data_IF_709146170759
#
_entry.id   IF_709146170759
#
_cell.length_a   1.000
_cell.length_b   1.000
_cell.length_c   1.000
_cell.angle_alpha   90.00
_cell.angle_beta   90.00
_cell.angle_gamma   90.00
#
_symmetry.space_group_name_H-M   'P 1'
#
loop_
_entity.id
_entity.type
_entity.pdbx_description
1 polymer ?
#
# COMPACT_ATOMS: atom_id res chain seq x y z
N UNK A 1 -4.53 -6.99 -4.79
CA UNK A 1 -4.13 -7.36 -6.64
C UNK A 1 -4.93 -6.26 -7.40
N UNK A 2 -6.58 -6.61 -7.50
CA UNK A 2 -7.69 -5.93 -8.18
C UNK A 2 -7.29 -4.03 -8.23
N UNK A 3 -6.91 -3.60 -7.26
CA UNK A 3 -6.37 -2.21 -6.89
C UNK A 3 -5.89 -1.83 -7.84
N UNK A 4 -4.45 -2.55 -7.34
CA UNK A 4 -3.41 -2.49 -8.68
C UNK A 4 -4.06 -2.29 -9.58
N UNK A 5 -4.89 -3.23 -10.25
CA UNK A 5 -5.02 -3.16 -12.01
C UNK A 5 -6.12 -1.69 -12.01
N UNK A 6 -6.57 -1.60 -11.40
CA UNK A 6 -7.34 -0.69 -11.31
C UNK A 6 -6.91 0.58 -11.44
N UNK A 7 -5.93 1.05 -10.61
CA UNK A 7 -5.03 2.06 -10.56
C UNK A 7 -4.13 2.48 -12.06
N UNK A 8 -3.65 1.26 -12.42
CA UNK A 8 -2.85 0.96 -13.73
C UNK A 8 -4.02 1.39 -14.78
N UNK A 9 -4.90 0.25 -15.15
CA UNK A 9 -6.03 1.05 -15.78
C UNK A 9 -6.44 2.83 -16.10
N UNK A 10 -6.57 2.98 -14.51
CA UNK A 10 -6.67 4.44 -14.80
C UNK A 10 -5.76 5.41 -15.16
N UNK A 11 -4.45 5.33 -15.45
CA UNK A 11 -3.41 5.56 -16.17
C UNK A 11 -2.35 6.20 -15.48
N UNK A 12 -2.73 5.34 -13.87
CA UNK A 12 -1.48 5.62 -13.17
C UNK A 12 -0.80 4.73 -13.06
N UNK A 13 0.77 4.80 -12.68
CA UNK A 13 1.77 4.30 -12.09
C UNK A 13 1.57 3.17 -10.84
N UNK A 14 1.02 2.18 -10.33
CA UNK A 14 1.23 2.12 -8.78
C UNK A 14 2.81 1.90 -8.37
N UNK A 15 3.15 2.01 -7.43
CA UNK A 15 5.33 1.96 -7.24
C UNK A 15 5.13 1.45 -6.00
N UNK A 16 4.33 1.75 -4.93
CA UNK A 16 4.83 1.07 -3.46
C UNK A 16 3.72 0.36 -2.88
N UNK A 17 3.21 -1.17 -2.08
CA UNK A 17 2.16 -1.00 -1.31
C UNK A 17 2.43 -1.81 -0.14
N UNK A 18 1.71 -1.19 0.89
CA UNK A 18 2.21 -0.96 2.28
C UNK A 18 1.27 -1.15 3.36
N UNK A 19 0.85 -1.76 4.38
CA UNK A 19 0.04 -2.53 5.15
C UNK A 19 0.45 -1.32 6.22
N UNK A 20 -0.56 -1.28 7.28
CA UNK A 20 -0.24 -0.69 8.61
C UNK A 20 -0.76 -1.69 9.69
N UNK A 21 0.02 -2.00 10.29
CA UNK A 21 0.15 -2.57 11.79
C UNK A 21 0.35 -1.76 13.02
N UNK A 22 -0.50 -2.77 13.91
CA UNK A 22 0.07 -2.51 15.35
C UNK A 22 1.55 -3.12 15.96
N UNK A 23 2.27 -2.39 16.22
CA UNK A 23 3.53 -3.23 16.87
C UNK A 23 3.46 -3.20 18.60
N UNK A 24 3.11 -4.31 19.03
CA UNK A 24 2.98 -4.17 20.26
C UNK A 24 4.14 -3.88 21.15
N UNK A 25 5.32 -4.30 20.83
CA UNK A 25 6.43 -3.92 21.19
C UNK A 25 7.22 -2.41 21.76
N UNK A 26 6.91 -1.55 20.57
CA UNK A 26 7.15 -0.39 20.81
C UNK A 26 5.64 0.65 20.91
N UNK A 27 4.26 -0.24 21.27
CA UNK A 27 3.16 0.29 21.47
C UNK A 27 2.66 1.68 20.40
N UNK A 28 3.05 1.25 19.48
CA UNK A 28 3.08 1.71 18.34
C UNK A 28 2.73 1.46 17.06
N UNK A 29 1.90 2.73 16.10
CA UNK A 29 1.67 1.91 14.39
C UNK A 29 3.01 1.80 13.30
N UNK A 30 3.11 0.96 12.71
CA UNK A 30 4.04 1.06 11.49
C UNK A 30 3.37 0.63 10.32
N UNK A 31 4.56 1.26 9.05
CA UNK A 31 4.13 0.53 7.76
C UNK A 31 4.79 -0.49 7.62
N UNK A 32 4.25 -1.55 6.94
CA UNK A 32 4.86 -3.20 6.56
C UNK A 32 4.55 -3.30 5.83
N UNK A 33 5.57 -3.88 4.85
CA UNK A 33 5.68 -4.54 3.45
C UNK A 33 5.13 -6.02 3.38
N UNK A 34 4.92 -6.45 4.37
CA UNK A 34 4.82 -8.14 4.56
C UNK A 34 3.26 -8.50 4.57
N UNK A 35 2.07 -7.11 5.60
CA UNK A 35 1.06 -7.69 6.15
C UNK A 35 0.57 -6.59 5.55
N UNK A 36 -0.46 -7.14 4.42
CA UNK A 36 -1.69 -6.52 3.83
C UNK A 36 -3.22 -6.79 3.29
N UNK A 37 -3.68 -8.15 4.37
CA UNK A 37 -4.22 -8.82 4.29
C UNK A 37 -5.39 -7.51 4.68
N UNK A 38 -5.39 -7.65 5.88
CA UNK A 38 -6.31 -6.23 5.88
C UNK A 38 -6.60 -4.89 6.03
N UNK A 39 -5.35 -4.05 5.47
CA UNK A 39 -5.29 -3.03 4.97
C UNK A 39 -3.93 -2.96 4.31
N UNK A 40 -4.53 -1.83 3.64
CA UNK A 40 -3.29 -1.39 2.54
C UNK A 40 -3.72 -0.14 1.89
N UNK A 41 -2.24 0.46 1.48
CA UNK A 41 -2.40 2.15 0.99
C UNK A 41 -1.17 1.48 -0.04
N UNK A 42 -1.38 2.46 -1.53
CA UNK A 42 0.00 2.02 -2.22
C UNK A 42 0.07 4.13 -2.86
N UNK A 43 0.88 3.77 -3.07
CA UNK A 43 1.47 5.11 -3.49
C UNK A 43 1.77 5.20 -5.42
N UNK A 44 1.26 6.20 -6.08
CA UNK A 44 1.51 6.08 -7.40
C UNK A 44 2.02 7.29 -8.33
N UNK A 45 2.31 7.25 -9.11
CA UNK A 45 2.78 8.34 -9.80
C UNK A 45 1.78 8.63 -11.09
N UNK A 46 1.89 9.99 -11.83
CA UNK A 46 1.08 10.43 -12.92
C UNK A 46 1.92 10.57 -13.76
N UNK A 47 2.50 9.70 -14.47
CA UNK A 47 3.36 9.85 -15.76
C UNK A 47 3.02 11.34 -16.51
N UNK A 48 4.06 12.07 -16.73
CA UNK A 48 3.82 13.49 -17.58
C UNK A 48 3.04 13.19 -18.92
#
# INVERSE_FOLDING_TARGET
DELYTLISNAGLEPVDRKGFVFNPITWGWKLSDRDLSVNYVTASIKSA
#
